data_IF_198958200108
#
_entry.id   IF_198958200108
#
_cell.length_a   1.000
_cell.length_b   1.000
_cell.length_c   1.000
_cell.angle_alpha   90.00
_cell.angle_beta   90.00
_cell.angle_gamma   90.00
#
_symmetry.space_group_name_H-M   'P 1'
#
loop_
_entity.id
_entity.type
_entity.pdbx_description
1 polymer ?
#
# COMPACT_ATOMS: atom_id res chain seq x y z
N UNK A 1 35.07 -1.12 -7.75
CA UNK A 1 35.33 -0.10 -8.97
C UNK A 1 33.53 0.44 -7.78
N UNK A 2 34.24 1.84 -7.46
CA UNK A 2 33.25 2.82 -6.62
C UNK A 2 32.78 3.53 -7.96
N UNK A 3 31.78 3.33 -8.65
CA UNK A 3 31.44 4.15 -9.64
C UNK A 3 30.02 5.50 -8.95
N UNK A 4 30.82 6.61 -9.91
CA UNK A 4 30.78 8.24 -9.18
C UNK A 4 28.99 7.81 -8.88
N UNK A 5 28.37 8.12 -7.95
CA UNK A 5 27.00 8.75 -7.78
C UNK A 5 25.94 9.33 -8.78
N UNK A 6 25.01 8.85 -9.48
CA UNK A 6 24.55 9.26 -10.03
C UNK A 6 23.06 9.76 -9.22
N UNK A 7 23.19 11.67 -9.76
CA UNK A 7 22.36 12.47 -8.95
C UNK A 7 21.39 12.88 -10.29
N UNK A 8 20.06 11.92 -9.87
CA UNK A 8 18.53 12.25 -10.64
C UNK A 8 18.45 13.54 -9.82
N UNK A 9 18.00 14.96 -10.64
CA UNK A 9 17.65 16.17 -10.28
C UNK A 9 16.25 16.64 -11.61
N UNK A 10 15.10 16.83 -10.93
CA UNK A 10 13.95 17.37 -11.16
C UNK A 10 14.50 18.86 -11.89
N UNK A 11 14.29 19.11 -12.66
CA UNK A 11 14.65 19.97 -14.04
C UNK A 11 13.57 20.84 -13.70
N UNK A 12 12.34 20.50 -13.92
CA UNK A 12 11.30 21.36 -13.22
C UNK A 12 11.24 22.14 -12.14
N UNK A 13 10.98 23.55 -12.19
CA UNK A 13 11.17 24.29 -10.79
C UNK A 13 9.68 24.41 -10.22
N UNK A 14 9.91 24.49 -8.98
CA UNK A 14 8.59 24.20 -8.10
C UNK A 14 7.60 22.87 -7.97
N UNK A 15 6.93 23.30 -6.90
CA UNK A 15 6.05 21.90 -6.72
C UNK A 15 5.01 21.91 -7.49
N UNK A 16 3.95 20.94 -8.01
CA UNK A 16 3.19 20.84 -8.57
C UNK A 16 1.85 21.02 -8.14
N UNK A 17 1.76 20.56 -7.03
CA UNK A 17 0.81 20.74 -5.78
C UNK A 17 1.29 20.91 -4.39
N UNK A 18 1.24 21.42 -3.18
CA UNK A 18 1.54 22.60 -2.39
C UNK A 18 0.45 22.22 -1.36
N UNK A 19 -0.71 21.33 -1.45
CA UNK A 19 -1.59 21.63 -0.48
C UNK A 19 -1.65 20.22 0.26
N UNK A 20 -2.36 20.25 1.51
CA UNK A 20 -2.36 18.55 2.11
C UNK A 20 -2.57 17.58 1.29
N UNK A 21 -2.15 16.53 2.23
CA UNK A 21 -1.73 15.05 0.98
C UNK A 21 -1.69 14.01 2.02
N UNK A 22 -2.83 13.11 1.35
CA UNK A 22 -2.87 12.04 2.03
C UNK A 22 -2.52 10.44 0.99
N UNK A 23 -1.31 9.73 1.93
CA UNK A 23 -1.14 8.35 0.87
C UNK A 23 -1.79 7.29 1.48
N UNK A 24 -3.23 6.82 0.80
CA UNK A 24 -3.45 5.46 0.97
C UNK A 24 -2.19 4.28 0.86
N UNK A 25 -2.22 3.43 1.62
CA UNK A 25 -1.05 2.24 1.69
C UNK A 25 -2.21 1.11 2.24
N UNK A 26 -1.62 -0.25 1.95
CA UNK A 26 -1.90 -1.43 2.66
C UNK A 26 -0.73 -2.12 2.41
N UNK A 27 -0.41 -3.82 2.89
CA UNK A 27 0.47 -4.67 2.78
C UNK A 27 0.90 -5.06 1.03
N UNK A 28 -0.06 -4.85 -0.06
CA UNK A 28 0.34 -4.74 -1.75
C UNK A 28 1.04 -3.91 -1.89
N UNK A 29 0.87 -2.39 -1.08
CA UNK A 29 1.57 -1.71 -1.74
C UNK A 29 3.40 -1.92 -1.87
N UNK A 30 4.40 -2.32 -2.36
CA UNK A 30 5.25 -3.30 -2.93
C UNK A 30 6.17 -2.30 -3.47
N UNK A 31 7.69 -2.30 -3.34
CA UNK A 31 8.89 -1.88 -3.87
C UNK A 31 8.77 -0.48 -4.43
N UNK A 32 8.53 0.51 -5.87
CA UNK A 32 8.23 1.57 -6.08
C UNK A 32 7.55 2.31 -5.54
N UNK A 33 6.11 1.99 -4.87
CA UNK A 33 5.23 2.34 -4.15
C UNK A 33 5.53 2.78 -2.52
N UNK A 34 6.86 1.85 -2.12
CA UNK A 34 7.30 2.13 -0.91
C UNK A 34 8.32 2.98 -0.82
N UNK A 35 9.45 3.10 -1.71
CA UNK A 35 9.87 4.51 -2.25
C UNK A 35 9.56 5.70 -2.13
N UNK A 36 8.43 5.54 -2.71
CA UNK A 36 7.64 7.00 -2.67
C UNK A 36 6.51 7.15 -1.26
N UNK A 37 6.17 6.16 -0.52
CA UNK A 37 5.42 6.43 0.48
C UNK A 37 7.14 7.35 1.44
N UNK A 38 8.33 6.04 1.64
CA UNK A 38 8.91 6.43 2.72
C UNK A 38 9.63 7.89 2.18
N UNK A 39 9.60 8.45 0.85
CA UNK A 39 9.96 9.65 0.53
C UNK A 39 8.95 10.94 1.20
N UNK A 40 8.06 10.84 0.67
CA UNK A 40 6.62 11.44 1.26
C UNK A 40 6.16 11.77 2.73
N UNK A 41 6.63 10.33 3.31
CA UNK A 41 6.84 10.23 5.04
C UNK A 41 8.01 11.17 5.82
N UNK A 42 9.06 10.96 4.94
CA UNK A 42 10.69 11.02 5.71
C UNK A 42 10.65 12.76 5.54
N UNK A 43 10.07 13.47 4.35
CA UNK A 43 10.07 14.74 4.15
C UNK A 43 8.56 15.64 4.94
N UNK A 44 8.11 14.76 5.43
CA UNK A 44 6.93 15.34 6.44
C UNK A 44 6.01 15.89 4.95
N UNK A 45 5.87 15.37 4.18
CA UNK A 45 5.34 15.93 2.93
C UNK A 45 3.75 15.86 2.74
N UNK A 46 3.00 13.95 3.48
CA UNK A 46 2.16 13.80 3.08
C UNK A 46 1.77 13.10 4.71
N UNK A 47 0.75 12.68 4.86
CA UNK A 47 0.52 11.53 6.16
C UNK A 47 -0.10 10.06 5.14
N UNK A 48 0.87 9.37 5.58
CA UNK A 48 0.57 8.11 4.86
C UNK A 48 -0.91 7.34 5.82
N UNK A 49 -1.63 6.83 5.53
CA UNK A 49 -2.98 6.52 5.76
C UNK A 49 -2.81 4.80 5.27
N UNK A 50 -3.40 4.16 6.60
CA UNK A 50 -3.68 2.61 5.62
C UNK A 50 -2.89 1.37 6.66
N UNK A 51 -2.81 0.20 6.23
CA UNK A 51 -1.56 -0.34 6.53
C UNK A 51 -0.47 -0.64 6.25
N UNK A 52 0.59 -1.31 7.58
CA UNK A 52 1.92 -1.87 6.81
C UNK A 52 2.48 -2.16 5.72
N UNK A 53 3.62 -2.01 4.85
CA UNK A 53 3.63 -2.15 3.25
C UNK A 53 4.00 -3.59 3.32
N UNK A 54 4.22 -3.95 2.29
CA UNK A 54 4.70 -5.09 2.08
C UNK A 54 6.27 -5.33 2.22
N UNK A 55 7.55 -4.31 2.38
CA UNK A 55 8.26 -4.62 2.55
C UNK A 55 9.63 -5.22 1.51
N UNK A 56 9.26 -4.95 0.67
CA UNK A 56 10.06 -5.05 -0.25
C UNK A 56 11.16 -3.71 -0.62
N UNK A 57 12.44 -3.68 -0.92
CA UNK A 57 12.94 -2.58 -0.57
C UNK A 57 14.45 -3.14 -1.63
N UNK A 58 14.26 -4.51 -2.54
CA UNK A 58 15.43 -4.67 -3.49
C UNK A 58 15.12 -4.55 -4.75
N UNK A 59 16.10 -4.13 -5.67
CA UNK A 59 16.07 -4.25 -7.20
C UNK A 59 16.25 -5.56 -7.93
N UNK A 60 16.03 -5.73 -8.83
CA UNK A 60 16.39 -7.03 -9.61
C UNK A 60 16.96 -6.56 -11.05
N UNK A 61 17.34 -7.39 -11.53
CA UNK A 61 17.60 -7.13 -13.04
C UNK A 61 17.07 -8.93 -13.74
N UNK A 62 16.58 -8.93 -14.88
CA UNK A 62 16.44 -9.86 -15.54
C UNK A 62 17.63 -9.89 -16.76
N UNK A 63 18.31 -11.22 -16.49
CA UNK A 63 19.21 -11.25 -17.40
C UNK A 63 19.30 -12.58 -17.96
N UNK A 64 19.79 -12.80 -19.40
CA UNK A 64 19.96 -14.38 -20.37
C UNK A 64 20.98 -15.01 -19.55
N UNK A 65 21.07 -16.83 -18.64
CA UNK A 65 21.54 -17.59 -18.58
C UNK A 65 22.20 -17.97 -19.43
N UNK A 66 22.16 -17.47 -20.79
CA UNK A 66 22.76 -17.83 -22.29
C UNK A 66 23.05 -16.41 -22.84
N UNK A 67 23.93 -15.35 -23.02
CA UNK A 67 23.98 -14.19 -23.78
C UNK A 67 23.59 -15.01 -25.33
N UNK A 68 24.17 -15.97 -25.74
CA UNK A 68 24.02 -16.24 -26.92
C UNK A 68 23.05 -17.20 -27.37
N UNK A 69 21.96 -18.07 -26.63
CA UNK A 69 21.19 -18.51 -26.32
C UNK A 69 19.74 -18.21 -25.49
N UNK A 70 19.43 -16.81 -25.64
CA UNK A 70 18.36 -16.61 -25.30
C UNK A 70 17.05 -17.34 -24.45
N UNK A 71 17.29 -18.24 -24.88
CA UNK A 71 15.71 -19.58 -25.04
C UNK A 71 16.58 -20.56 -24.06
N UNK A 72 17.78 -20.38 -23.28
CA UNK A 72 18.14 -21.15 -22.23
C UNK A 72 17.51 -20.97 -20.95
N UNK A 73 16.63 -19.84 -21.05
CA UNK A 73 16.09 -19.34 -19.68
C UNK A 73 16.74 -17.80 -19.03
N UNK A 74 15.83 -17.41 -18.18
CA UNK A 74 16.29 -16.59 -17.58
C UNK A 74 16.63 -16.20 -16.14
N UNK A 75 17.85 -15.72 -15.81
CA UNK A 75 18.11 -15.51 -14.07
C UNK A 75 17.14 -13.92 -13.78
N UNK A 76 16.64 -14.28 -12.82
CA UNK A 76 16.64 -12.86 -11.93
C UNK A 76 17.68 -12.71 -10.48
N UNK A 77 18.42 -11.58 -10.95
CA UNK A 77 19.72 -11.12 -10.25
C UNK A 77 19.18 -10.28 -9.36
N UNK A 78 19.24 -10.24 -7.63
CA UNK A 78 19.12 -8.85 -6.86
C UNK A 78 20.48 -7.98 -7.00
N UNK A 79 20.31 -6.66 -7.93
CA UNK A 79 21.51 -5.71 -7.84
C UNK A 79 21.51 -4.35 -7.13
N UNK A 80 20.54 -4.55 -6.30
CA UNK A 80 20.77 -3.42 -5.53
C UNK A 80 19.64 -3.34 -4.20
N UNK A 81 19.79 -2.39 -3.47
CA UNK A 81 18.66 -1.96 -2.28
C UNK A 81 17.97 -0.37 -2.42
N UNK A 82 16.79 -0.65 -1.92
CA UNK A 82 16.14 1.27 -1.39
C UNK A 82 16.50 1.21 -0.40
N UNK A 83 17.09 2.50 0.12
CA UNK A 83 17.37 3.53 1.39
C UNK A 83 15.99 4.42 1.55
N UNK A 84 16.00 4.82 3.13
CA UNK A 84 15.39 5.88 3.45
C UNK A 84 16.11 6.70 3.38
N UNK A 85 16.00 8.78 4.10
CA UNK A 85 16.76 9.47 3.60
C UNK A 85 18.18 9.34 5.06
N UNK A 86 17.47 8.47 6.09
CA UNK A 86 18.32 7.64 7.04
C UNK A 86 18.99 7.10 7.00
N UNK A 87 19.32 6.25 5.79
CA UNK A 87 19.99 5.03 4.97
C UNK A 87 19.41 3.76 5.96
N UNK A 88 17.87 3.65 6.14
CA UNK A 88 17.66 2.38 6.64
C UNK A 88 16.78 2.00 5.15
N UNK A 89 16.82 0.51 5.67
CA UNK A 89 15.83 -0.57 4.68
C UNK A 89 14.45 -0.63 5.47
N UNK A 90 13.67 -0.65 4.20
CA UNK A 90 12.10 -1.15 4.82
C UNK A 90 12.05 -2.47 4.63
N UNK A 91 13.35 -3.54 3.77
CA UNK A 91 13.18 -4.75 3.69
C UNK A 91 12.62 -5.31 4.78
N UNK A 92 11.38 -6.29 4.19
CA UNK A 92 11.07 -7.25 5.08
C UNK A 92 9.80 -6.83 6.17
N UNK A 93 10.23 -5.34 6.39
CA UNK A 93 9.23 -4.85 7.70
C UNK A 93 8.04 -3.65 7.31
N UNK A 94 8.44 -3.59 6.02
CA UNK A 94 7.68 -2.78 5.53
C UNK A 94 7.40 -1.25 5.99
N UNK A 95 6.49 -0.53 5.24
CA UNK A 95 7.00 0.97 5.85
C UNK A 95 5.23 1.32 6.86
N UNK A 96 5.19 1.62 8.25
CA UNK A 96 4.21 1.56 8.98
C UNK A 96 3.22 2.96 9.01
N UNK A 97 1.96 2.96 8.55
CA UNK A 97 1.47 4.04 7.94
C UNK A 97 1.58 5.09 9.28
N UNK A 98 1.14 6.77 9.47
CA UNK A 98 0.73 7.47 10.30
C UNK A 98 -0.23 7.17 11.10
N UNK A 99 -1.28 6.99 10.42
CA UNK A 99 -3.00 6.60 10.59
C UNK A 99 -3.41 4.77 10.60
N UNK A 100 -3.18 4.36 11.52
CA UNK A 100 -3.14 3.21 10.90
C UNK A 100 -4.67 2.64 10.80
N UNK A 101 -5.34 2.35 9.48
CA UNK A 101 -6.71 1.53 9.71
C UNK A 101 -6.58 -0.09 9.27
N UNK A 102 -8.06 -0.56 10.03
CA UNK A 102 -8.05 -1.88 9.56
C UNK A 102 -7.80 -2.68 8.00
N UNK A 103 -7.33 -3.10 8.00
CA UNK A 103 -6.96 -4.38 6.87
C UNK A 103 -7.97 -5.22 7.04
N UNK A 104 -8.86 -5.12 5.85
CA UNK A 104 -9.80 -6.09 5.83
C UNK A 104 -9.32 -7.21 4.86
N UNK A 105 -8.18 -7.08 3.77
CA UNK A 105 -7.10 -8.25 3.77
C UNK A 105 -6.70 -9.30 4.48
N UNK A 106 -6.70 -10.22 3.92
CA UNK A 106 -5.69 -11.58 4.86
C UNK A 106 -4.45 -11.05 5.23
N UNK A 107 -3.76 -11.63 6.58
CA UNK A 107 -2.94 -11.42 7.16
C UNK A 107 -1.73 -12.07 6.60
N UNK A 108 -2.12 -13.05 5.76
CA UNK A 108 -0.93 -14.29 5.02
C UNK A 108 -0.35 -13.25 3.86
N UNK A 109 0.02 -12.16 3.67
CA UNK A 109 0.87 -11.00 1.99
C UNK A 109 2.04 -11.49 2.59
N UNK A 110 2.38 -11.58 3.45
CA UNK A 110 3.92 -12.43 3.43
C UNK A 110 3.86 -14.33 3.34
N UNK A 111 3.57 -14.27 1.67
CA UNK A 111 3.93 -16.06 1.44
C UNK A 111 5.17 -16.37 2.00
N UNK A 112 5.16 -17.13 3.19
CA UNK A 112 6.38 -17.67 3.40
C UNK A 112 7.41 -17.58 2.26
N UNK A 113 8.57 -16.95 2.57
CA UNK A 113 9.36 -16.89 1.60
C UNK A 113 10.13 -18.05 1.72
N UNK A 114 10.40 -19.38 1.30
CA UNK A 114 10.79 -20.37 0.57
C UNK A 114 12.40 -20.38 0.97
N UNK A 115 12.85 -18.89 0.63
CA UNK A 115 14.07 -18.59 0.61
C UNK A 115 14.46 -17.61 1.76
N UNK A 116 15.72 -17.86 2.47
CA UNK A 116 15.75 -17.13 3.89
C UNK A 116 16.13 -15.39 3.55
N UNK A 117 15.33 -15.22 4.55
CA UNK A 117 15.52 -13.07 4.34
C UNK A 117 16.54 -12.90 3.85
N UNK A 118 16.74 -11.99 2.64
CA UNK A 118 17.53 -11.14 2.26
C UNK A 118 17.92 -9.86 3.33
N UNK A 119 18.86 -9.79 4.53
CA UNK A 119 18.95 -9.13 5.25
C UNK A 119 19.74 -7.58 4.22
N UNK A 120 19.06 -6.43 4.13
CA UNK A 120 19.53 -5.30 3.80
C UNK A 120 20.22 -4.81 4.84
N UNK A 121 21.44 -4.66 4.85
CA UNK A 121 22.22 -3.91 5.74
C UNK A 121 22.05 -2.51 5.31
N UNK A 122 21.77 -1.64 6.86
CA UNK A 122 22.02 -0.09 7.06
C UNK A 122 22.94 0.61 6.96
N UNK A 123 22.67 1.94 5.67
CA UNK A 123 24.10 2.67 4.91
C UNK A 123 23.89 3.76 5.76
N UNK A 124 25.39 4.11 5.37
CA UNK A 124 25.10 5.99 5.80
C UNK A 124 24.46 6.74 5.12
N UNK A 125 23.24 7.80 5.91
CA UNK A 125 22.25 8.73 5.29
C UNK A 125 23.10 9.19 4.18
N UNK A 126 22.02 9.87 3.43
CA UNK A 126 22.54 11.02 2.51
C UNK A 126 22.50 11.42 3.25
N UNK A 127 23.45 12.76 2.35
CA UNK A 127 23.62 14.05 2.51
C UNK A 127 22.14 15.03 2.83
N UNK A 128 22.10 15.73 3.67
CA UNK A 128 20.75 16.18 4.25
C UNK A 128 20.06 17.32 3.20
N UNK A 129 18.91 16.70 2.70
CA UNK A 129 17.69 17.89 2.06
C UNK A 129 17.15 18.45 3.12
N UNK A 130 16.57 19.62 2.80
CA UNK A 130 15.98 19.88 3.84
C UNK A 130 14.97 19.24 3.97
N UNK A 131 14.35 19.28 5.40
CA UNK A 131 12.92 18.08 5.70
C UNK A 131 11.58 19.08 6.02
N UNK A 132 10.45 19.20 5.96
CA UNK A 132 9.13 19.82 5.92
C UNK A 132 9.53 19.73 7.54
N UNK A 133 8.40 20.52 8.03
CA UNK A 133 8.28 20.64 9.44
C UNK A 133 7.17 19.71 10.18
N UNK A 134 6.98 19.15 11.27
CA UNK A 134 6.65 17.97 11.50
C UNK A 134 5.47 17.86 11.38
N UNK A 135 4.40 17.36 10.61
CA UNK A 135 3.02 17.14 10.69
C UNK A 135 2.93 17.16 11.86
N UNK A 136 1.25 18.06 13.14
CA UNK A 136 1.10 17.79 13.77
C UNK A 136 -0.33 16.73 13.98
N UNK A 137 0.15 15.72 14.01
CA UNK A 137 -0.41 14.45 13.86
C UNK A 137 -1.28 13.73 15.11
N UNK A 138 -1.23 14.11 16.08
CA UNK A 138 -1.76 13.88 17.51
C UNK A 138 -3.14 14.00 17.54
N UNK A 139 -3.78 14.86 17.33
CA UNK A 139 -5.27 14.87 17.05
C UNK A 139 -5.72 14.07 15.31
N UNK A 140 -5.13 14.02 14.65
CA UNK A 140 -5.64 13.32 13.50
C UNK A 140 -5.48 11.86 13.92
N UNK A 141 -4.63 11.31 13.98
CA UNK A 141 -4.53 9.77 15.12
C UNK A 141 -5.45 9.60 15.57
N UNK A 142 -5.96 10.73 16.81
CA UNK A 142 -7.21 10.26 17.75
C UNK A 142 -8.29 10.58 17.30
N UNK A 143 -8.72 11.49 16.32
CA UNK A 143 -9.99 11.47 15.82
C UNK A 143 -10.30 10.49 14.38
N UNK A 144 -9.50 9.59 14.42
CA UNK A 144 -9.31 8.85 13.66
C UNK A 144 -9.60 7.79 13.84
N UNK A 145 -9.08 6.98 14.93
CA UNK A 145 -8.97 6.31 15.58
C UNK A 145 -10.48 5.76 16.41
N UNK A 146 -10.83 7.28 16.77
CA UNK A 146 -12.42 7.09 17.58
C UNK A 146 -13.28 6.82 16.19
N UNK A 147 -13.30 7.53 14.97
CA UNK A 147 -14.22 7.22 13.75
C UNK A 147 -13.81 5.76 13.55
N UNK A 148 -12.76 5.15 13.09
CA UNK A 148 -12.48 3.74 12.92
C UNK A 148 -13.18 2.79 13.86
N UNK A 149 -13.15 3.24 15.43
CA UNK A 149 -13.98 2.30 16.11
C UNK A 149 -15.14 2.48 16.32
N UNK A 150 -15.43 3.25 15.73
CA UNK A 150 -17.32 3.10 15.82
C UNK A 150 -18.08 2.95 14.18
N UNK A 151 -16.78 3.02 12.94
CA UNK A 151 -17.42 2.54 11.88
C UNK A 151 -17.61 0.67 12.13
N UNK A 152 -19.29 0.56 11.25
CA UNK A 152 -19.45 -1.03 11.61
C UNK A 152 -18.54 -1.84 10.53
N UNK A 153 -18.18 -1.03 9.61
CA UNK A 153 -17.22 -1.66 8.41
C UNK A 153 -15.97 -1.95 8.73
N UNK A 154 -15.28 -1.08 9.47
CA UNK A 154 -14.42 -1.31 10.08
C UNK A 154 -14.23 -2.58 11.13
N UNK A 155 -15.07 -2.19 11.77
CA UNK A 155 -14.85 -3.84 13.10
C UNK A 155 -15.20 -4.65 12.39
N UNK A 156 -16.20 -4.88 11.30
CA UNK A 156 -16.22 -6.30 10.50
C UNK A 156 -15.08 -6.69 10.13
N UNK A 157 -14.26 -5.67 9.20
CA UNK A 157 -12.87 -6.20 8.84
C UNK A 157 -12.20 -7.08 9.99
N UNK A 158 -12.31 -6.25 11.60
CA UNK A 158 -11.38 -7.03 12.34
C UNK A 158 -11.69 -8.22 12.66
N UNK A 159 -13.35 -7.89 12.92
CA UNK A 159 -13.71 -9.59 13.44
C UNK A 159 -13.59 -10.50 12.05
N UNK A 160 -13.30 -9.72 10.93
CA UNK A 160 -12.95 -11.09 9.81
C UNK A 160 -11.43 -11.27 10.04
N UNK A 161 -10.51 -10.56 10.06
CA UNK A 161 -8.98 -10.42 10.21
C UNK A 161 -8.53 -11.74 11.38
N UNK A 162 -9.26 -11.92 12.59
CA UNK A 162 -9.42 -12.09 14.02
C UNK A 162 -9.50 -14.03 13.13
N UNK A 163 -10.37 -14.23 12.83
CA UNK A 163 -11.08 -15.38 12.58
C UNK A 163 -10.33 -16.06 11.21
N UNK A 164 -9.98 -15.30 9.97
CA UNK A 164 -9.22 -15.47 9.19
C UNK A 164 -7.55 -16.35 10.26
N UNK A 165 -6.60 -15.04 10.48
CA UNK A 165 -6.03 -15.75 11.52
C UNK A 165 -6.17 -17.14 12.64
N UNK A 166 -6.83 -17.15 13.22
CA UNK A 166 -7.58 -18.33 13.55
C UNK A 166 -7.41 -19.77 12.48
N UNK A 167 -8.20 -19.29 11.31
CA UNK A 167 -8.35 -20.38 11.02
C UNK A 167 -6.58 -20.68 10.00
N UNK A 168 -5.36 -19.91 9.53
CA UNK A 168 -4.44 -19.90 9.01
C UNK A 168 -3.27 -20.62 10.05
N UNK A 169 -3.66 -20.88 11.26
CA UNK A 169 -2.33 -20.91 12.56
C UNK A 169 -3.37 -22.13 12.65
N UNK A 170 -4.75 -22.85 12.66
CA UNK A 170 -4.71 -23.97 13.25
C UNK A 170 -4.34 -25.04 12.34
N UNK A 171 -3.37 -26.18 13.25
CA UNK A 171 -3.03 -27.04 12.74
C UNK A 171 -4.33 -28.23 12.38
N UNK A 172 -3.93 -29.05 11.22
CA UNK A 172 -4.64 -30.60 11.01
C UNK A 172 -4.39 -31.34 10.53
N UNK A 173 -4.59 -32.74 10.53
CA UNK A 173 -4.01 -33.77 9.62
C UNK A 173 -4.43 -33.64 8.29
N UNK A 174 -3.28 -34.25 7.69
CA UNK A 174 -3.12 -33.83 5.96
C UNK A 174 -3.84 -35.16 5.38
N UNK A 175 -5.06 -34.94 5.44
CA UNK A 175 -6.34 -35.58 4.43
C UNK A 175 -7.00 -35.06 3.56
N UNK A 176 -7.19 -35.49 2.84
CA UNK A 176 -8.49 -34.95 1.73
C UNK A 176 -9.26 -34.33 2.09
N UNK A 177 -10.14 -35.31 3.35
CA UNK A 177 -11.78 -34.89 4.08
C UNK A 177 -10.80 -33.22 4.91
N UNK A 178 -10.05 -33.25 5.67
CA UNK A 178 -9.32 -32.14 6.26
C UNK A 178 -9.14 -30.70 5.62
N UNK A 179 -8.26 -31.17 4.17
CA UNK A 179 -7.64 -30.32 3.46
C UNK A 179 -8.94 -29.91 2.71
N UNK A 180 -10.06 -30.59 2.36
CA UNK A 180 -11.21 -29.89 1.45
C UNK A 180 -11.65 -28.96 2.60
N UNK A 181 -12.19 -29.50 4.13
CA UNK A 181 -12.80 -28.73 4.71
C UNK A 181 -12.52 -27.43 5.12
N UNK A 182 -10.61 -27.60 5.32
CA UNK A 182 -10.59 -25.66 5.87
C UNK A 182 -10.29 -25.08 4.47
N UNK A 183 -10.07 -25.88 3.60
CA UNK A 183 -10.75 -24.92 2.22
C UNK A 183 -12.10 -24.46 1.83
N UNK A 184 -13.03 -25.10 2.49
CA UNK A 184 -14.35 -24.22 2.24
C UNK A 184 -14.64 -23.67 3.47
N UNK A 185 -13.42 -23.69 4.53
CA UNK A 185 -14.00 -22.71 5.53
C UNK A 185 -13.56 -21.71 5.22
N UNK A 186 -11.96 -21.58 5.03
CA UNK A 186 -11.15 -20.20 4.00
C UNK A 186 -12.53 -19.65 2.87
N UNK A 187 -12.80 -20.75 1.99
CA UNK A 187 -13.74 -19.59 0.44
C UNK A 187 -15.26 -19.33 1.04
N UNK A 188 -15.81 -19.53 2.23
CA UNK A 188 -16.65 -19.07 2.94
C UNK A 188 -16.48 -17.92 3.80
N UNK A 189 -15.51 -17.85 4.71
CA UNK A 189 -15.33 -16.48 4.92
C UNK A 189 -14.16 -15.57 4.17
N UNK A 190 -13.91 -15.77 2.74
CA UNK A 190 -13.49 -14.84 2.34
C UNK A 190 -15.07 -14.11 1.32
N UNK A 191 -16.05 -15.42 0.75
CA UNK A 191 -16.99 -14.70 0.48
C UNK A 191 -17.54 -13.34 1.59
N UNK A 192 -17.91 -13.74 2.63
CA UNK A 192 -18.43 -12.95 3.65
C UNK A 192 -17.04 -11.91 3.36
N UNK A 193 -16.18 -11.29 2.91
CA UNK A 193 -15.35 -10.83 3.09
C UNK A 193 -15.48 -9.71 1.88
N UNK A 194 -16.65 -9.78 1.01
CA UNK A 194 -17.21 -8.44 0.21
C UNK A 194 -17.21 -7.09 1.12
N UNK A 195 -16.87 -6.27 1.13
CA UNK A 195 -16.62 -4.99 1.30
C UNK A 195 -17.82 -4.53 1.30
N UNK A 196 -18.74 -4.55 2.26
CA UNK A 196 -19.95 -3.82 2.33
C UNK A 196 -19.30 -2.26 2.02
N UNK A 197 -19.65 -1.99 1.36
CA UNK A 197 -19.28 -0.34 1.21
C UNK A 197 -20.20 0.52 1.87
N UNK A 198 -19.72 1.88 2.36
CA UNK A 198 -20.69 2.29 3.06
C UNK A 198 -21.93 3.31 2.32
N UNK A 199 -22.37 4.11 2.68
CA UNK A 199 -23.21 4.60 2.00
C UNK A 199 -22.23 5.69 1.71
N UNK A 200 -22.28 6.77 0.36
CA UNK A 200 -22.00 7.91 0.08
C UNK A 200 -21.76 8.83 0.67
N UNK A 201 -20.46 9.14 1.31
CA UNK A 201 -20.85 10.73 2.32
C UNK A 201 -20.53 11.31 0.95
N UNK A 202 -19.57 11.55 -0.04
CA UNK A 202 -19.71 12.59 -0.82
C UNK A 202 -19.44 12.25 -2.34
N UNK A 203 -19.78 13.14 -3.27
CA UNK A 203 -19.68 12.67 -5.04
C UNK A 203 -18.49 12.92 -5.74
N UNK A 204 -18.05 12.20 -5.99
CA UNK A 204 -17.04 11.56 -7.03
C UNK A 204 -17.53 12.30 -8.26
N UNK A 205 -16.25 13.29 -9.09
CA UNK A 205 -16.82 14.17 -10.22
C UNK A 205 -15.70 13.71 -11.36
N UNK A 206 -15.76 13.78 -12.39
CA UNK A 206 -14.85 13.31 -13.54
C UNK A 206 -13.73 14.65 -13.64
N UNK A 207 -12.82 14.95 -14.05
CA UNK A 207 -12.38 15.91 -14.56
C UNK A 207 -12.56 16.15 -16.03
N UNK A 208 -12.53 17.66 -16.00
CA UNK A 208 -13.41 18.12 -17.76
C UNK A 208 -12.59 17.31 -18.97
N UNK A 209 -11.56 16.72 -18.82
CA UNK A 209 -10.61 15.91 -19.78
C UNK A 209 -10.91 14.56 -19.90
N UNK A 210 -11.34 13.73 -19.05
CA UNK A 210 -12.03 12.89 -18.39
C UNK A 210 -13.60 12.73 -19.22
N UNK A 211 -14.15 13.84 -19.03
CA UNK A 211 -15.43 13.76 -19.58
C UNK A 211 -15.48 13.81 -21.13
N UNK A 212 -14.46 14.71 -21.75
CA UNK A 212 -14.22 14.43 -23.43
C UNK A 212 -13.91 13.35 -23.54
N UNK A 213 -13.05 12.23 -22.88
CA UNK A 213 -12.67 11.29 -23.41
C UNK A 213 -13.98 10.35 -23.70
N UNK A 214 -14.38 10.14 -22.20
CA UNK A 214 -15.70 9.27 -22.39
C UNK A 214 -16.80 9.56 -22.90
N UNK A 215 -16.97 10.52 -23.51
CA UNK A 215 -18.16 10.99 -24.84
C UNK A 215 -17.86 10.24 -26.37
N UNK A 216 -17.01 9.11 -26.48
CA UNK A 216 -16.18 8.24 -27.40
C UNK A 216 -17.01 7.05 -26.76
N UNK A 217 -16.83 6.33 -26.41
CA UNK A 217 -17.01 5.14 -25.35
C UNK A 217 -17.59 4.88 -24.36
N UNK A 218 -19.33 4.15 -24.52
CA UNK A 218 -20.19 4.69 -23.80
C UNK A 218 -19.87 3.16 -22.64
N UNK A 219 -18.88 1.89 -22.87
CA UNK A 219 -18.26 0.77 -22.13
C UNK A 219 -17.95 1.92 -21.34
N UNK A 220 -16.79 2.58 -21.38
CA UNK A 220 -16.00 2.97 -20.69
C UNK A 220 -16.94 4.12 -19.49
N UNK A 221 -18.08 4.47 -20.22
CA UNK A 221 -18.90 5.64 -19.87
C UNK A 221 -19.21 4.90 -18.47
N UNK A 222 -19.89 3.24 -18.68
CA UNK A 222 -20.74 2.53 -17.62
C UNK A 222 -19.42 2.29 -16.62
N UNK A 223 -18.06 1.36 -17.00
CA UNK A 223 -17.19 1.76 -16.16
C UNK A 223 -16.62 2.30 -15.28
N UNK A 224 -16.54 3.61 -15.63
CA UNK A 224 -16.33 4.88 -15.08
C UNK A 224 -17.31 5.08 -14.15
N UNK A 225 -18.91 5.20 -14.41
CA UNK A 225 -19.76 5.47 -13.31
C UNK A 225 -19.94 4.38 -11.94
N UNK A 226 -18.74 2.90 -12.30
CA UNK A 226 -18.95 2.16 -10.95
C UNK A 226 -17.92 2.23 -10.76
N UNK A 227 -16.94 3.21 -11.06
CA UNK A 227 -15.59 3.62 -10.11
C UNK A 227 -16.08 4.45 -9.58
N UNK A 228 -16.71 5.86 -9.94
CA UNK A 228 -16.73 6.86 -8.80
C UNK A 228 -18.25 6.21 -7.80
N UNK A 229 -18.70 5.76 -7.69
CA UNK A 229 -19.83 4.82 -6.76
C UNK A 229 -19.23 3.90 -5.70
N UNK A 230 -18.03 2.90 -6.68
CA UNK A 230 -16.86 2.27 -5.84
C UNK A 230 -16.16 3.72 -4.93
N UNK A 231 -15.64 5.06 -5.09
CA UNK A 231 -14.94 5.82 -4.45
C UNK A 231 -15.10 6.46 -3.55
N UNK A 232 -17.05 7.14 -3.87
CA UNK A 232 -17.71 7.48 -3.07
C UNK A 232 -18.22 6.41 -1.75
N UNK A 233 -17.80 5.65 -1.76
CA UNK A 233 -18.50 4.26 -0.91
C UNK A 233 -17.37 3.74 -0.16
N UNK A 234 -15.94 3.77 -0.65
CA UNK A 234 -14.80 3.25 0.21
C UNK A 234 -14.41 3.82 0.96
N UNK A 235 -14.49 3.15 2.51
CA UNK A 235 -13.92 3.67 4.09
C UNK A 235 -12.82 3.88 3.90
N UNK A 236 -11.87 3.56 3.05
CA UNK A 236 -10.55 4.42 3.34
C UNK A 236 -10.25 5.75 2.91
N UNK A 237 -10.79 5.86 1.63
CA UNK A 237 -11.13 6.87 0.94
C UNK A 237 -11.78 7.85 1.54
N UNK A 238 -13.16 7.30 2.57
CA UNK A 238 -13.76 8.61 3.04
C UNK A 238 -13.21 8.95 4.08
N UNK A 239 -12.51 8.09 5.43
CA UNK A 239 -11.50 8.70 6.36
C UNK A 239 -10.56 9.58 5.91
N UNK A 240 -9.94 9.38 4.73
CA UNK A 240 -8.56 9.99 4.03
C UNK A 240 -9.26 11.30 3.36
N UNK A 241 -10.66 11.79 3.26
CA UNK A 241 -11.30 12.80 2.99
C UNK A 241 -11.11 13.24 4.44
N UNK A 242 -11.65 12.57 5.54
CA UNK A 242 -11.61 13.47 7.07
C UNK A 242 -10.64 13.79 7.46
N UNK A 243 -9.64 12.98 7.35
CA UNK A 243 -7.88 13.23 7.59
C UNK A 243 -7.88 14.60 6.95
N UNK A 244 -8.16 14.87 5.59
CA UNK A 244 -7.57 15.53 4.87
C UNK A 244 -8.46 17.45 5.05
N UNK A 245 -9.39 17.14 5.52
CA UNK A 245 -10.32 18.10 5.87
C UNK A 245 -10.09 18.61 7.24
N UNK A 246 -9.71 17.41 8.17
CA UNK A 246 -8.95 18.77 9.48
C UNK A 246 -7.58 18.55 9.82
N UNK A 247 -6.75 18.85 8.27
CA UNK A 247 -5.55 19.80 8.11
C UNK A 247 -6.09 20.98 7.98
N UNK A 248 -7.25 21.80 7.88
CA UNK A 248 -7.16 22.97 7.24
C UNK A 248 -7.89 23.66 8.68
N UNK A 249 -8.30 23.13 9.59
CA UNK A 249 -8.57 23.73 11.48
C UNK A 249 -7.37 23.46 12.52
#
# INVERSE_FOLDING_TARGET
DQEEPIILKDFNRGAAYSGPLVILVNKYSASASELFTNVMKDYNRGVIVGSTTYGKSTMQVVLPVNEDEPKDGFMKLTTGAFYNIYGKSHNEKGITPDVELPDGTNTTAHAPSFTQPFEVPDVQAASRIPVNAPLGLDNIISSSTKRTMNNDVFKKMNLQREKFDQLFHKSFDLTLENVFKHYQEITSLISELEISYTDALFTVEDHESTTEILKYNSIDQEYNEEIKLQLSSDPYVQESIHILTNFNN
#
